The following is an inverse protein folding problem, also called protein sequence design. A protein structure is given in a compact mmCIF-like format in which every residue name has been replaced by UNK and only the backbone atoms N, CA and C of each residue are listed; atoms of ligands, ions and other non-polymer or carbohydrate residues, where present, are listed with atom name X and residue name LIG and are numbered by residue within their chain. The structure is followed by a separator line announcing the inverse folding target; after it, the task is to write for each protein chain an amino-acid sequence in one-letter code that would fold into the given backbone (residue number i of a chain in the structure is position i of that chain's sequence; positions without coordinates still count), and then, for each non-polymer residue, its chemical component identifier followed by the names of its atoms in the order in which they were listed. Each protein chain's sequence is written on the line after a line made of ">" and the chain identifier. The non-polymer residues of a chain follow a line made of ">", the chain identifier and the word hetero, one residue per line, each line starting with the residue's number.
data_IF_777259053057
#
_entry.id   IF_777259053057
#
_cell.length_a   1.000
_cell.length_b   1.000
_cell.length_c   1.000
_cell.angle_alpha   90.00
_cell.angle_beta   90.00
_cell.angle_gamma   90.00
#
_symmetry.space_group_name_H-M   'P 1'
#
loop_
_entity.id
_entity.type
_entity.pdbx_description
1 polymer ?
#
# COMPACT_ATOMS: atom_id res chain seq x y z
N UNK A 1 -21.42 48.59 8.22
CA UNK A 1 -20.11 47.89 7.39
C UNK A 1 -19.74 46.84 8.10
N UNK A 2 -20.29 45.61 7.64
CA UNK A 2 -20.33 44.36 8.51
C UNK A 2 -18.80 43.47 8.74
N UNK A 3 -18.35 43.45 9.56
CA UNK A 3 -17.19 42.62 10.11
C UNK A 3 -17.94 40.89 9.50
N UNK A 4 -17.58 40.95 8.60
CA UNK A 4 -17.58 38.95 7.58
C UNK A 4 -16.36 38.48 7.98
N UNK A 5 -16.65 37.85 9.69
CA UNK A 5 -15.71 36.79 9.91
C UNK A 5 -15.58 35.51 9.13
N UNK A 6 -14.23 35.21 8.59
CA UNK A 6 -14.37 34.38 7.34
C UNK A 6 -14.43 33.20 8.67
N UNK A 7 -15.19 32.11 7.33
CA UNK A 7 -15.01 30.97 8.40
C UNK A 7 -13.99 30.20 8.93
N UNK A 8 -13.90 29.42 9.76
CA UNK A 8 -13.25 29.38 10.55
C UNK A 8 -13.05 27.80 9.52
N UNK A 9 -11.91 27.61 8.74
CA UNK A 9 -11.73 26.16 7.39
C UNK A 9 -10.89 25.36 8.98
N UNK A 10 -12.41 24.45 9.30
CA UNK A 10 -12.06 23.32 10.30
C UNK A 10 -11.42 22.15 9.59
N UNK A 11 -10.03 22.75 9.87
CA UNK A 11 -8.54 21.45 9.58
C UNK A 11 -8.73 20.35 10.65
N UNK A 12 -9.88 19.64 10.09
CA UNK A 12 -10.22 18.51 10.32
C UNK A 12 -8.91 17.64 10.04
N UNK A 13 -7.15 17.98 10.41
CA UNK A 13 -6.05 16.80 10.49
C UNK A 13 -6.59 15.43 9.82
N UNK A 14 -6.87 15.10 9.07
CA UNK A 14 -7.68 13.56 9.00
C UNK A 14 -6.28 12.21 9.93
N UNK A 15 -6.25 11.92 10.56
CA UNK A 15 -5.79 10.98 11.78
C UNK A 15 -5.82 9.89 10.56
N UNK A 16 -4.21 9.22 10.38
CA UNK A 16 -4.21 8.46 9.27
C UNK A 16 -4.70 6.72 10.38
N UNK A 17 -4.25 6.80 11.49
CA UNK A 17 -4.89 5.68 12.63
C UNK A 17 -6.32 5.57 12.69
N UNK A 18 -6.66 6.47 13.31
CA UNK A 18 -8.02 6.56 13.12
C UNK A 18 -8.45 5.90 12.16
N UNK A 19 -8.28 6.59 10.60
CA UNK A 19 -8.60 5.59 9.20
C UNK A 19 -8.74 4.73 9.31
N UNK A 20 -7.23 4.45 9.80
CA UNK A 20 -7.06 2.60 9.54
C UNK A 20 -8.08 1.40 10.48
N UNK A 21 -8.22 2.26 11.83
CA UNK A 21 -8.79 1.82 12.73
C UNK A 21 -10.61 1.51 12.41
N UNK A 22 -11.09 2.53 11.71
CA UNK A 22 -12.07 2.62 11.50
C UNK A 22 -12.63 1.87 10.28
N UNK A 23 -11.61 1.93 8.95
CA UNK A 23 -11.96 0.81 7.81
C UNK A 23 -11.32 -0.80 8.54
N UNK A 24 -10.33 -0.83 9.40
CA UNK A 24 -10.62 -2.26 9.94
C UNK A 24 -11.93 -3.10 10.60
N UNK A 25 -12.70 -2.10 11.43
CA UNK A 25 -13.49 -2.02 12.29
C UNK A 25 -14.92 -2.11 11.09
N UNK A 26 -14.97 -1.21 10.23
CA UNK A 26 -16.22 -1.84 9.49
C UNK A 26 -15.70 -3.15 8.82
N UNK A 27 -14.58 -3.25 8.05
CA UNK A 27 -14.16 -4.61 7.25
C UNK A 27 -14.65 -5.98 7.87
N UNK A 28 -14.21 -6.11 9.31
CA UNK A 28 -14.80 -7.66 10.10
C UNK A 28 -16.10 -7.16 10.76
N UNK A 29 -16.71 -5.91 11.02
CA UNK A 29 -18.11 -5.83 11.09
C UNK A 29 -19.08 -6.16 10.11
N UNK A 30 -18.95 -6.05 8.84
CA UNK A 30 -19.48 -6.20 7.90
C UNK A 30 -19.50 -8.14 7.67
N UNK A 31 -18.50 -8.85 8.17
CA UNK A 31 -17.84 -10.25 8.33
C UNK A 31 -18.94 -10.70 9.71
N UNK A 32 -19.79 -10.30 10.39
CA UNK A 32 -20.09 -10.53 11.90
C UNK A 32 -19.31 -10.46 13.03
N UNK A 33 -18.06 -9.94 12.51
CA UNK A 33 -16.56 -9.87 13.27
C UNK A 33 -16.94 -8.39 14.04
N UNK A 34 -17.23 -8.33 15.75
CA UNK A 34 -17.20 -7.36 16.13
C UNK A 34 -15.80 -6.56 16.97
N UNK A 35 -15.17 -5.87 16.37
CA UNK A 35 -13.90 -5.24 16.75
C UNK A 35 -13.91 -4.51 17.71
N UNK A 36 -13.53 -4.08 18.88
CA UNK A 36 -13.58 -2.99 19.91
C UNK A 36 -12.70 -1.54 19.64
N UNK A 37 -13.17 -0.39 19.65
CA UNK A 37 -12.58 0.64 19.01
C UNK A 37 -10.72 0.37 19.63
N UNK A 38 -10.76 -0.24 21.19
CA UNK A 38 -9.29 0.10 21.79
C UNK A 38 -8.57 -0.90 21.14
N UNK A 39 -9.59 -2.60 20.83
CA UNK A 39 -8.33 -3.49 20.50
C UNK A 39 -7.86 -3.23 18.81
N UNK A 40 -8.63 -2.34 18.03
CA UNK A 40 -8.26 -2.31 16.87
C UNK A 40 -7.45 -1.30 16.78
N UNK A 41 -7.17 -0.05 17.79
CA UNK A 41 -6.20 0.45 17.87
C UNK A 41 -4.58 -0.32 18.26
N UNK A 42 -4.71 -0.95 18.96
CA UNK A 42 -3.91 -1.88 19.69
C UNK A 42 -3.21 -2.93 18.47
N UNK A 43 -4.34 -2.88 17.68
CA UNK A 43 -3.63 -4.11 16.15
C UNK A 43 -2.93 -3.03 15.32
N UNK A 44 -3.19 -2.11 15.28
CA UNK A 44 -2.69 -1.13 14.11
C UNK A 44 -1.27 -0.69 14.60
N UNK A 45 -1.04 -0.27 16.20
CA UNK A 45 -0.16 0.16 16.93
C UNK A 45 0.95 -1.27 16.47
N UNK A 46 0.31 -2.50 16.98
CA UNK A 46 1.39 -3.34 17.01
C UNK A 46 1.81 -3.65 15.45
N UNK A 47 0.82 -3.28 14.36
CA UNK A 47 1.31 -3.42 13.06
C UNK A 47 2.45 -2.36 12.48
N UNK A 48 2.33 -1.40 13.02
CA UNK A 48 2.87 -0.06 13.04
C UNK A 48 4.71 -0.51 13.52
N UNK A 49 4.81 -1.63 14.29
CA UNK A 49 5.90 -1.95 14.92
C UNK A 49 5.91 -1.35 16.57
N UNK A 50 4.81 -1.00 17.05
CA UNK A 50 4.99 -0.63 18.79
C UNK A 50 4.40 -2.08 19.63
N UNK A 51 4.96 -1.81 20.77
CA UNK A 51 3.97 -2.72 21.59
C UNK A 51 2.72 -2.19 22.52
N UNK A 52 2.31 -0.99 21.87
CA UNK A 52 0.90 -0.67 22.47
C UNK A 52 0.36 0.49 21.61
N UNK A 53 -0.99 1.22 21.98
CA UNK A 53 -1.07 2.06 21.42
C UNK A 53 -0.61 3.60 22.19
N UNK A 54 -0.33 3.23 23.60
CA UNK A 54 0.46 4.12 24.30
C UNK A 54 1.94 4.79 24.03
N UNK A 55 2.35 3.36 23.65
CA UNK A 55 3.70 3.28 22.76
C UNK A 55 3.80 4.58 21.67
N UNK A 56 2.99 4.02 20.60
CA UNK A 56 3.02 4.68 19.52
C UNK A 56 2.46 6.04 19.72
N UNK A 57 1.29 6.33 20.75
CA UNK A 57 1.36 8.12 20.82
C UNK A 57 2.17 8.53 21.85
N UNK A 58 3.51 7.99 22.19
CA UNK A 58 4.18 8.68 22.88
C UNK A 58 5.74 8.75 22.27
N UNK A 59 5.67 8.34 21.18
CA UNK A 59 6.95 8.36 20.05
C UNK A 59 6.45 9.98 19.63
N UNK A 60 7.62 11.09 20.29
CA UNK A 60 7.95 12.50 19.37
C UNK A 60 8.18 12.60 18.14
N UNK A 61 8.26 11.30 17.24
CA UNK A 61 9.33 11.09 15.59
C UNK A 61 8.16 11.04 15.06
N UNK A 62 6.82 10.39 15.72
CA UNK A 62 5.61 10.28 14.78
C UNK A 62 4.33 10.83 14.49
N UNK A 63 4.38 10.97 13.14
CA UNK A 63 3.67 12.03 13.16
C UNK A 63 2.14 11.34 12.46
N UNK A 64 0.79 11.21 13.33
CA UNK A 64 -0.42 10.81 12.12
C UNK A 64 -0.94 11.28 11.68
N UNK A 65 -0.74 12.39 10.76
CA UNK A 65 -1.68 13.09 9.71
C UNK A 65 -0.40 12.45 8.56
N UNK A 66 0.49 11.82 8.74
CA UNK A 66 1.74 11.57 7.26
C UNK A 66 0.85 10.47 6.86
N UNK A 67 -0.13 10.98 5.39
CA UNK A 67 -0.56 10.17 4.25
C UNK A 67 0.49 8.57 3.88
N UNK A 68 1.97 9.04 3.61
CA UNK A 68 3.13 8.65 3.24
C UNK A 68 3.86 7.51 4.00
N UNK A 69 3.10 7.61 5.20
CA UNK A 69 3.47 6.54 6.46
C UNK A 69 4.06 5.39 6.08
N UNK A 70 3.54 4.80 5.08
CA UNK A 70 3.82 3.52 4.74
C UNK A 70 4.63 3.45 3.58
N UNK A 71 5.49 4.54 3.33
CA UNK A 71 6.23 4.47 2.47
C UNK A 71 7.91 4.19 2.90
N UNK A 72 7.96 4.58 3.98
CA UNK A 72 9.34 4.98 4.66
C UNK A 72 9.37 3.83 6.10
N UNK A 73 8.14 3.68 6.78
CA UNK A 73 8.07 2.72 7.76
C UNK A 73 7.69 1.49 8.05
N UNK A 74 9.03 0.71 8.43
CA UNK A 74 8.73 -0.71 8.45
C UNK A 74 7.82 -1.39 9.58
N UNK A 75 6.84 -2.07 8.37
CA UNK A 75 5.65 -2.23 8.91
C UNK A 75 5.57 -4.38 8.59
N UNK A 76 4.53 -4.42 9.90
CA UNK A 76 4.59 -5.51 9.46
C UNK A 76 3.62 -6.67 10.64
N UNK A 77 3.71 -7.85 9.78
CA UNK A 77 2.86 -8.85 11.22
C UNK A 77 3.26 -9.38 12.72
N UNK A 78 4.58 -9.19 12.71
CA UNK A 78 5.60 -9.88 13.46
C UNK A 78 5.08 -9.51 14.83
N UNK A 79 4.70 -8.33 15.36
CA UNK A 79 3.88 -7.81 16.79
C UNK A 79 2.92 -8.00 16.50
N UNK A 80 1.68 -8.06 15.63
CA UNK A 80 0.71 -9.04 15.59
C UNK A 80 0.86 -10.22 16.31
N UNK A 81 1.85 -11.11 15.76
CA UNK A 81 1.73 -12.61 15.89
C UNK A 81 2.09 -12.51 17.99
N UNK A 82 3.02 -11.28 18.14
CA UNK A 82 2.98 -11.78 19.45
C UNK A 82 2.38 -10.73 20.62
N UNK A 83 1.60 -9.93 20.10
CA UNK A 83 0.91 -9.48 20.85
C UNK A 83 -0.68 -9.50 21.13
N UNK A 84 -1.30 -9.97 20.32
CA UNK A 84 -2.97 -10.70 20.21
C UNK A 84 -2.95 -11.69 21.09
N UNK A 85 -2.16 -12.33 21.17
CA UNK A 85 -2.55 -13.77 22.01
C UNK A 85 -2.39 -13.26 23.09
N UNK A 86 -2.04 -12.16 23.63
CA UNK A 86 -1.74 -12.16 24.84
C UNK A 86 -2.75 -10.68 25.75
N UNK A 87 -3.54 -9.98 24.44
CA UNK A 87 -4.57 -9.29 24.50
C UNK A 87 -6.02 -10.10 25.43
N UNK A 88 -6.53 -8.70 26.36
CA UNK A 88 -7.99 -9.33 26.71
C UNK A 88 -8.79 -10.04 25.51
N UNK A 89 -9.59 -10.96 26.03
CA UNK A 89 -10.15 -11.69 25.06
C UNK A 89 -10.94 -10.54 24.10
N UNK A 90 -10.47 -11.05 22.78
CA UNK A 90 -11.16 -10.30 22.05
C UNK A 90 -10.79 -11.29 20.61
N UNK A 91 -12.06 -10.95 19.50
CA UNK A 91 -12.36 -11.78 18.56
C UNK A 91 -10.92 -11.74 17.33
N UNK A 92 -9.90 -10.77 17.62
CA UNK A 92 -8.72 -10.89 17.43
C UNK A 92 -7.85 -11.82 17.41
N UNK A 93 -8.38 -12.54 18.38
CA UNK A 93 -7.52 -13.73 18.71
C UNK A 93 -7.65 -15.09 17.50
N UNK A 94 -9.03 -15.05 17.22
CA UNK A 94 -9.39 -16.00 16.15
C UNK A 94 -9.56 -15.49 14.47
N UNK A 95 -8.64 -14.42 14.39
CA UNK A 95 -8.46 -14.11 13.04
C UNK A 95 -7.10 -14.41 12.20
N UNK A 96 -7.38 -15.10 11.20
CA UNK A 96 -5.72 -15.26 10.81
C UNK A 96 -5.04 -13.81 10.76
N UNK A 97 -3.66 -13.74 10.63
CA UNK A 97 -2.74 -12.64 11.26
C UNK A 97 -2.67 -11.75 9.81
N UNK A 98 -2.03 -12.53 8.57
CA UNK A 98 -1.89 -12.45 7.27
C UNK A 98 -2.92 -11.20 7.10
N UNK A 99 -4.44 -12.10 6.97
CA UNK A 99 -5.38 -11.69 6.71
C UNK A 99 -5.61 -10.38 7.47
N UNK A 100 -5.30 -10.02 9.05
CA UNK A 100 -5.54 -8.96 9.82
C UNK A 100 -4.61 -7.53 8.92
N UNK A 101 -3.07 -8.22 8.69
CA UNK A 101 -2.60 -7.35 8.48
C UNK A 101 -2.21 -6.82 7.03
N UNK A 102 -2.90 -7.36 6.37
CA UNK A 102 -3.37 -7.03 4.86
C UNK A 102 -4.80 -5.56 5.26
N UNK A 103 -5.61 -6.04 5.96
CA UNK A 103 -6.85 -5.33 6.31
C UNK A 103 -5.99 -3.87 6.92
N UNK A 104 -5.27 -3.98 7.58
CA UNK A 104 -4.53 -2.79 8.47
C UNK A 104 -4.20 -2.07 7.24
N UNK A 105 -2.95 -2.62 6.48
CA UNK A 105 -2.13 -1.60 5.30
C UNK A 105 -3.66 -1.18 4.81
N UNK A 106 -4.09 -1.68 4.01
CA UNK A 106 -5.35 -1.02 3.59
C UNK A 106 -6.18 0.00 4.02
N UNK A 107 -6.28 -0.09 5.71
CA UNK A 107 -6.79 0.96 6.42
C UNK A 107 -5.50 2.15 6.36
N UNK A 108 -4.09 2.17 6.71
CA UNK A 108 -3.01 2.90 6.65
C UNK A 108 -2.93 3.57 5.12
N UNK A 109 -2.85 2.64 4.25
CA UNK A 109 -3.04 3.36 2.43
C UNK A 109 -3.74 4.71 2.42
N UNK A 110 -3.62 5.61 1.74
CA UNK A 110 -4.04 6.50 0.99
C UNK A 110 -5.23 5.64 0.58
N UNK A 111 -6.29 6.35 0.48
CA UNK A 111 -7.52 6.16 -0.55
C UNK A 111 -7.08 5.86 -1.89
N UNK A 112 -8.43 5.34 -3.04
CA UNK A 112 -7.08 5.82 -4.74
C UNK A 112 -8.04 6.97 -4.74
N UNK A 113 -6.65 7.19 -5.84
CA UNK A 113 -6.51 8.48 -6.80
C UNK A 113 -7.78 8.54 -7.71
N UNK A 114 -8.38 7.62 -8.10
CA UNK A 114 -9.94 7.48 -8.90
C UNK A 114 -11.36 8.00 -8.27
N UNK A 115 -11.08 6.74 -7.22
CA UNK A 115 -12.66 6.97 -6.65
C UNK A 115 -12.60 7.37 -5.39
N UNK A 116 -11.56 7.65 -4.64
CA UNK A 116 -11.29 8.24 -3.06
C UNK A 116 -11.43 7.02 -1.65
N UNK A 117 -12.08 6.16 -2.07
CA UNK A 117 -12.26 4.67 -1.11
C UNK A 117 -10.40 4.18 -0.87
N UNK A 118 -10.78 4.06 -0.01
CA UNK A 118 -10.07 2.95 0.44
C UNK A 118 -10.23 1.41 0.42
N UNK A 119 -8.99 0.73 -0.03
CA UNK A 119 -9.53 -0.96 -0.95
C UNK A 119 -8.28 -1.46 -0.42
N UNK A 120 -8.47 -3.04 -0.10
CA UNK A 120 -8.21 -4.09 0.42
C UNK A 120 -6.68 -4.20 -0.82
N UNK A 121 -7.56 -4.36 -2.37
CA UNK A 121 -6.22 -3.91 -3.41
C UNK A 121 -6.15 -2.66 -3.64
N UNK A 122 -5.89 -2.09 -2.97
CA UNK A 122 -4.66 -0.82 -2.85
C UNK A 122 -3.41 -1.09 -3.36
N UNK A 123 -2.43 -0.24 -4.05
CA UNK A 123 -1.50 -0.38 -4.57
C UNK A 123 -0.79 0.54 -4.42
N UNK A 124 -0.04 1.27 -3.98
CA UNK A 124 0.74 2.29 -4.64
C UNK A 124 1.18 2.32 -5.90
N UNK A 125 1.90 3.21 -6.78
CA UNK A 125 2.06 3.59 -8.18
C UNK A 125 3.71 3.65 -8.31
N UNK A 126 3.91 2.52 -9.22
CA UNK A 126 5.87 2.46 -9.45
C UNK A 126 6.09 1.76 -8.19
N UNK A 127 7.43 1.43 -8.25
CA UNK A 127 8.15 0.34 -7.75
C UNK A 127 8.65 0.92 -6.57
N UNK A 128 8.90 -0.05 -5.87
CA UNK A 128 8.67 -0.06 -4.71
C UNK A 128 10.15 1.01 -3.75
N UNK A 129 10.76 1.34 -4.58
CA UNK A 129 12.08 2.17 -4.14
C UNK A 129 11.88 3.86 -3.85
N UNK A 130 10.81 4.19 -5.00
CA UNK A 130 10.31 5.43 -3.99
C UNK A 130 9.37 6.04 -3.54
N UNK A 131 8.91 7.28 -3.15
CA UNK A 131 7.68 7.50 -2.67
C UNK A 131 6.91 7.28 -3.73
N UNK A 132 5.72 7.41 -3.35
CA UNK A 132 4.90 6.68 -4.37
C UNK A 132 4.09 8.04 -5.13
N UNK A 133 3.61 8.13 -6.13
CA UNK A 133 3.11 9.61 -7.05
C UNK A 133 2.00 8.93 -6.90
N UNK A 134 1.55 8.34 -6.28
CA UNK A 134 -0.27 7.94 -6.21
C UNK A 134 -0.21 6.35 -5.73
N UNK A 135 -2.10 6.24 -5.48
CA UNK A 135 -2.17 4.90 -4.94
C UNK A 135 -3.60 4.69 -5.41
N UNK A 136 -3.65 3.09 -6.26
CA UNK A 136 -4.49 2.94 -7.00
C UNK A 136 -5.51 1.72 -6.48
N UNK A 137 -6.49 1.62 -6.32
CA UNK A 137 -7.19 -0.23 -6.09
C UNK A 137 -7.30 -0.04 -7.55
N UNK A 138 -6.51 -2.32 -7.78
CA UNK A 138 -6.96 -2.93 -8.66
C UNK A 138 -8.05 -2.38 -9.61
N UNK A 139 -9.66 -2.33 -8.77
CA UNK A 139 -10.38 -2.39 -9.59
C UNK A 139 -10.62 -1.58 -10.49
N UNK A 140 -10.11 -0.02 -9.95
CA UNK A 140 -10.05 1.66 -10.84
C UNK A 140 -8.87 1.23 -11.92
N UNK A 141 -7.79 0.83 -11.82
CA UNK A 141 -6.73 0.05 -12.59
C UNK A 141 -7.24 -0.91 -13.39
N UNK A 142 -8.00 -1.19 -13.46
CA UNK A 142 -8.77 -2.45 -14.80
C UNK A 142 -9.49 -1.33 -15.34
N UNK A 143 -10.47 -0.85 -14.40
CA UNK A 143 -11.63 -0.12 -15.27
C UNK A 143 -11.17 0.67 -16.03
N UNK A 144 -9.61 2.10 -16.13
CA UNK A 144 -9.63 2.67 -16.56
C UNK A 144 -8.02 2.68 -17.37
N UNK A 145 -8.31 1.30 -17.92
CA UNK A 145 -6.84 0.68 -18.69
C UNK A 145 -6.02 1.65 -19.04
N UNK A 146 -6.59 2.63 -20.11
CA UNK A 146 -5.77 3.82 -20.52
C UNK A 146 -5.08 4.54 -19.87
N UNK A 147 -5.45 4.68 -18.55
CA UNK A 147 -4.88 5.34 -18.23
C UNK A 147 -3.70 4.85 -16.84
N UNK A 148 -3.59 3.28 -16.70
CA UNK A 148 -2.81 2.70 -16.41
C UNK A 148 -2.06 1.21 -17.25
N UNK A 149 -1.23 1.53 -16.84
CA UNK A 149 0.02 0.08 -16.96
C UNK A 149 0.77 -0.70 -16.06
N UNK A 150 1.48 -1.91 -16.27
CA UNK A 150 2.32 -2.97 -15.42
C UNK A 150 3.01 -2.79 -16.56
N UNK A 151 4.63 -2.84 -16.01
CA UNK A 151 5.83 -3.10 -16.55
C UNK A 151 6.01 -4.82 -16.71
N UNK A 152 5.81 -4.96 -18.36
CA UNK A 152 6.37 -6.47 -18.62
C UNK A 152 8.06 -7.10 -17.44
N UNK A 153 8.72 -6.35 -17.04
CA UNK A 153 10.18 -6.60 -16.35
C UNK A 153 9.40 -6.96 -14.13
N UNK A 154 8.90 -5.91 -14.20
CA UNK A 154 8.57 -5.45 -12.75
C UNK A 154 7.72 -6.61 -12.68
N UNK A 155 6.26 -7.12 -13.35
CA UNK A 155 5.35 -8.08 -13.24
C UNK A 155 4.31 -7.34 -12.85
N UNK A 156 3.29 -8.19 -12.77
CA UNK A 156 1.72 -7.58 -12.84
C UNK A 156 1.34 -7.29 -11.30
N UNK A 157 2.48 -7.17 -10.39
CA UNK A 157 1.43 -6.49 -9.29
C UNK A 157 2.15 -4.90 -9.13
N UNK A 158 2.75 -4.64 -9.83
CA UNK A 158 3.27 -3.22 -9.95
C UNK A 158 2.63 -2.37 -11.12
N UNK A 159 1.67 -1.65 -10.64
CA UNK A 159 0.98 -1.19 -11.65
C UNK A 159 1.26 0.70 -11.86
N UNK A 160 1.94 1.48 -12.97
CA UNK A 160 1.94 2.33 -13.09
C UNK A 160 1.15 3.39 -13.82
N UNK A 161 1.08 4.74 -14.29
CA UNK A 161 0.46 5.70 -14.99
C UNK A 161 0.88 5.00 -16.62
N UNK A 162 -0.09 5.08 -17.29
CA UNK A 162 0.28 4.86 -18.75
C UNK A 162 1.60 5.59 -19.56
N UNK A 163 1.19 7.13 -18.77
CA UNK A 163 2.16 7.88 -19.20
C UNK A 163 3.53 7.47 -19.12
N UNK A 164 3.82 6.48 -18.08
CA UNK A 164 5.11 6.02 -17.28
C UNK A 164 5.80 5.46 -18.60
N UNK A 165 4.63 4.18 -18.71
CA UNK A 165 5.21 3.46 -20.16
C UNK A 165 5.45 3.00 -21.28
N UNK A 166 6.45 3.10 -21.49
CA UNK A 166 7.41 3.57 -23.03
C UNK A 166 6.73 2.57 -24.00
N UNK A 167 6.73 2.82 -25.24
CA UNK A 167 6.19 2.30 -26.31
C UNK A 167 6.58 0.36 -26.46
N UNK A 168 7.40 0.27 -25.24
CA UNK A 168 8.13 -1.31 -25.30
C UNK A 168 7.43 -1.91 -23.99
N UNK A 169 6.26 -1.30 -23.68
CA UNK A 169 5.99 -1.92 -22.16
C UNK A 169 7.17 -2.10 -20.82
N UNK A 170 7.75 -0.99 -21.13
CA UNK A 170 9.10 -1.05 -20.20
C UNK A 170 8.48 0.91 -19.27
N UNK A 171 8.93 0.60 -18.06
CA UNK A 171 8.66 1.48 -16.90
C UNK A 171 10.16 2.36 -17.18
N UNK A 172 10.43 3.49 -16.85
CA UNK A 172 12.30 4.28 -16.93
C UNK A 172 13.45 3.45 -15.99
N UNK A 173 13.14 2.59 -15.17
CA UNK A 173 13.76 1.89 -14.79
C UNK A 173 14.62 0.45 -15.65
N UNK A 174 13.51 -0.07 -16.89
CA UNK A 174 13.90 -1.15 -17.53
C UNK A 174 14.00 -0.50 -18.73
N UNK A 175 14.08 1.22 -19.09
CA UNK A 175 13.59 1.33 -20.56
C UNK A 175 14.94 0.59 -21.44
N UNK A 176 14.92 0.52 -22.50
CA UNK A 176 15.83 -0.64 -23.40
C UNK A 176 16.46 -2.04 -22.99
N UNK A 177 15.28 -2.48 -22.23
CA UNK A 177 16.08 -3.57 -21.66
C UNK A 177 15.32 -4.99 -22.64
N UNK A 178 14.23 -4.70 -23.36
CA UNK A 178 14.15 -5.28 -24.67
C UNK A 178 15.00 -5.64 -25.73
N UNK A 179 15.97 -4.07 -25.51
CA UNK A 179 16.94 -4.29 -27.17
C UNK A 179 18.22 -4.80 -26.81
N UNK A 180 18.61 -5.84 -27.27
CA UNK A 180 19.76 -5.94 -27.38
C UNK A 180 21.00 -5.33 -27.72
N UNK A 181 21.94 -5.48 -27.40
CA UNK A 181 22.72 -4.53 -28.03
C UNK A 181 23.98 -5.86 -28.90
N UNK A 182 24.71 -4.99 -29.33
CA UNK A 182 25.77 -5.81 -30.49
C UNK A 182 26.36 -6.83 -29.97
N UNK A 183 26.72 -6.72 -29.23
CA UNK A 183 27.20 -8.10 -28.11
C UNK A 183 26.61 -9.08 -27.84
N UNK A 184 24.99 -8.92 -27.21
CA UNK A 184 23.91 -10.07 -26.54
C UNK A 184 23.09 -10.44 -28.02
N UNK A 185 23.30 -9.57 -29.24
CA UNK A 185 23.24 -10.49 -30.42
C UNK A 185 23.68 -11.28 -31.07
N UNK A 186 25.20 -10.83 -30.88
CA UNK A 186 26.39 -12.36 -31.16
C UNK A 186 26.55 -12.89 -31.13
N UNK A 187 26.11 -13.19 -29.20
CA UNK A 187 26.35 -13.91 -28.07
C UNK A 187 24.47 -15.28 -28.07
N UNK A 188 23.68 -14.88 -29.30
CA UNK A 188 22.51 -15.14 -29.46
C UNK A 188 22.50 -16.17 -30.36
N UNK A 189 23.03 -15.49 -31.36
CA UNK A 189 23.59 -15.99 -32.78
C UNK A 189 24.31 -17.19 -32.90
N UNK A 190 25.67 -16.70 -31.77
CA UNK A 190 26.52 -18.04 -31.74
C UNK A 190 25.71 -19.28 -30.53
N UNK A 191 24.77 -18.87 -29.92
CA UNK A 191 24.03 -20.14 -29.17
C UNK A 191 23.19 -20.68 -30.04
N UNK A 192 22.61 -19.86 -31.22
CA UNK A 192 21.56 -20.63 -31.74
C UNK A 192 22.40 -21.52 -33.06
N UNK A 193 23.56 -20.81 -33.48
CA UNK A 193 23.96 -22.09 -34.64
C UNK A 193 24.95 -23.24 -33.45
N UNK A 194 25.29 -23.23 -32.57
CA UNK A 194 25.58 -24.46 -31.72
C UNK A 194 24.55 -25.37 -31.60
N UNK A 195 22.98 -24.68 -31.14
CA UNK A 195 22.20 -25.66 -31.29
C UNK A 195 21.80 -26.55 -32.71
N UNK A 196 21.73 -25.43 -33.78
CA UNK A 196 21.51 -26.48 -34.83
C UNK A 196 22.20 -27.45 -35.64
N UNK A 197 23.92 -27.27 -34.99
CA UNK A 197 24.92 -28.17 -35.57
C UNK A 197 24.95 -29.08 -34.67
N UNK A 198 24.48 -29.49 -33.71
CA UNK A 198 24.61 -30.64 -32.96
C UNK A 198 23.16 -31.12 -32.30
#
# INVERSE_FOLDING_TARGET
>A
MSNAKQPDVNDQTIDVIDQAVDFLRVHYRERGVKIRNAHAHAAVSHYLGFNSKIALKSDDHFDSTDTQLLAYRDTGVSKLREHIPLMKPTPLQGLDVLQLGAVIYAGLAPACELCDEKSLSITPLGYEDSEPDGWVCHPCADQYDEAYATCRFCGDGYIYRASEINHRGECSEHDGESVYDEEELEDMESFLEYHQNH
#
